data_IF_019244820939
#
_entry.id   IF_019244820939
#
_cell.length_a   1.000
_cell.length_b   1.000
_cell.length_c   1.000
_cell.angle_alpha   90.00
_cell.angle_beta   90.00
_cell.angle_gamma   90.00
#
_symmetry.space_group_name_H-M   'P 1'
#
loop_
_entity.id
_entity.type
_entity.pdbx_description
1 polymer ?
2 non-polymer ?
3 non-polymer ?
4 non-polymer ?
5 water ?
#
# COMPACT_ATOMS: atom_id res chain seq x y z
N UNK A 1 7.53 16.85 -19.66
CA UNK A 1 7.61 15.39 -19.89
C UNK A 1 7.46 14.65 -18.55
N UNK A 2 7.20 13.35 -18.66
CA UNK A 2 7.16 12.49 -17.48
C UNK A 2 8.55 11.94 -17.27
N UNK A 3 9.11 12.15 -16.08
CA UNK A 3 10.41 11.59 -15.74
C UNK A 3 10.38 10.68 -14.53
N UNK A 4 9.25 10.57 -13.85
CA UNK A 4 9.14 9.74 -12.65
C UNK A 4 7.80 9.01 -12.68
N UNK A 5 7.81 7.75 -12.27
CA UNK A 5 6.61 6.94 -12.16
C UNK A 5 6.60 6.34 -10.75
N UNK A 6 5.57 6.64 -9.97
CA UNK A 6 5.45 6.19 -8.58
C UNK A 6 4.30 5.20 -8.45
N UNK A 7 4.51 4.18 -7.62
CA UNK A 7 3.56 3.12 -7.34
C UNK A 7 3.27 3.06 -5.84
N UNK A 8 2.27 2.27 -5.49
CA UNK A 8 1.96 1.89 -4.11
C UNK A 8 2.04 0.37 -4.08
N UNK A 9 3.24 -0.16 -3.87
CA UNK A 9 3.50 -1.57 -4.09
C UNK A 9 2.71 -2.42 -3.10
N UNK A 10 3.09 -2.36 -1.82
CA UNK A 10 2.50 -3.20 -0.79
C UNK A 10 1.02 -2.91 -0.57
N UNK A 11 0.51 -1.82 -1.14
CA UNK A 11 -0.88 -1.49 -0.98
C UNK A 11 -1.72 -1.83 -2.20
N UNK A 12 -1.09 -1.88 -3.37
CA UNK A 12 -1.86 -2.04 -4.61
C UNK A 12 -1.28 -3.02 -5.62
N UNK A 13 -0.04 -3.49 -5.46
CA UNK A 13 0.57 -4.42 -6.41
C UNK A 13 0.65 -5.84 -5.87
N UNK A 14 0.07 -6.09 -4.69
CA UNK A 14 0.01 -7.42 -4.12
C UNK A 14 -1.28 -8.07 -4.61
N UNK A 15 -1.19 -9.32 -5.03
CA UNK A 15 -2.38 -10.00 -5.55
C UNK A 15 -3.47 -10.05 -4.47
N UNK A 16 -4.72 -10.09 -4.92
CA UNK A 16 -5.84 -10.12 -3.97
C UNK A 16 -5.80 -11.42 -3.17
N UNK A 17 -5.55 -12.55 -3.84
CA UNK A 17 -5.42 -13.81 -3.13
C UNK A 17 -4.25 -13.76 -2.15
N UNK A 18 -3.13 -13.16 -2.56
CA UNK A 18 -1.95 -13.16 -1.71
C UNK A 18 -2.14 -12.34 -0.46
N UNK A 19 -2.71 -11.13 -0.59
CA UNK A 19 -2.91 -10.28 0.57
C UNK A 19 -3.87 -10.94 1.57
N UNK A 20 -4.98 -11.48 1.07
CA UNK A 20 -5.92 -12.16 1.96
C UNK A 20 -5.28 -13.35 2.64
N UNK A 21 -4.47 -14.12 1.89
CA UNK A 21 -3.84 -15.30 2.46
C UNK A 21 -2.84 -14.92 3.55
N UNK A 22 -2.03 -13.89 3.33
CA UNK A 22 -1.15 -13.42 4.39
C UNK A 22 -1.95 -13.12 5.65
N UNK A 23 -3.01 -12.34 5.50
CA UNK A 23 -3.83 -11.94 6.64
C UNK A 23 -4.46 -13.15 7.32
N UNK A 24 -5.03 -14.04 6.52
CA UNK A 24 -5.66 -15.23 7.09
C UNK A 24 -4.65 -16.06 7.86
N UNK A 25 -3.44 -16.22 7.31
CA UNK A 25 -2.41 -17.01 7.99
C UNK A 25 -1.95 -16.35 9.27
N UNK A 26 -1.96 -15.02 9.33
CA UNK A 26 -1.68 -14.35 10.60
C UNK A 26 -2.75 -14.71 11.62
N UNK A 27 -4.02 -14.61 11.23
CA UNK A 27 -5.09 -14.92 12.17
C UNK A 27 -5.01 -16.36 12.65
N UNK A 28 -4.73 -17.29 11.75
CA UNK A 28 -4.62 -18.69 12.12
C UNK A 28 -3.50 -18.89 13.13
N UNK A 29 -2.36 -18.24 12.93
CA UNK A 29 -1.25 -18.34 13.87
C UNK A 29 -1.61 -17.72 15.22
N UNK A 30 -2.31 -16.58 15.21
CA UNK A 30 -2.69 -15.94 16.46
C UNK A 30 -3.62 -16.83 17.27
N UNK A 31 -4.56 -17.49 16.60
CA UNK A 31 -5.61 -18.22 17.29
C UNK A 31 -5.12 -19.59 17.78
N UNK A 32 -4.22 -20.22 17.05
CA UNK A 32 -3.85 -21.59 17.40
C UNK A 32 -5.08 -22.46 17.40
N UNK A 33 -5.31 -23.15 18.52
CA UNK A 33 -6.45 -24.05 18.65
C UNK A 33 -7.69 -23.36 19.21
N UNK A 34 -7.64 -22.06 19.47
CA UNK A 34 -8.80 -21.38 20.02
C UNK A 34 -9.98 -21.56 19.08
N UNK A 35 -11.19 -21.86 19.61
CA UNK A 35 -12.34 -22.24 18.77
C UNK A 35 -13.07 -21.08 18.10
N UNK A 36 -12.31 -20.21 17.44
CA UNK A 36 -12.88 -19.10 16.66
C UNK A 36 -12.45 -19.27 15.21
N UNK A 37 -13.40 -19.08 14.30
CA UNK A 37 -13.10 -19.19 12.87
C UNK A 37 -12.13 -18.07 12.49
N UNK A 38 -10.93 -18.39 11.98
CA UNK A 38 -9.98 -17.32 11.63
C UNK A 38 -10.51 -16.34 10.60
N UNK A 39 -11.35 -16.78 9.67
CA UNK A 39 -11.93 -15.88 8.69
C UNK A 39 -12.83 -14.86 9.35
N UNK A 40 -13.54 -15.26 10.42
CA UNK A 40 -14.35 -14.29 11.15
C UNK A 40 -13.48 -13.29 11.89
N UNK A 41 -12.43 -13.77 12.56
CA UNK A 41 -11.48 -12.86 13.17
C UNK A 41 -10.91 -11.87 12.14
N UNK A 42 -10.54 -12.37 10.96
CA UNK A 42 -9.97 -11.50 9.93
C UNK A 42 -10.96 -10.42 9.54
N UNK A 43 -12.22 -10.81 9.29
CA UNK A 43 -13.24 -9.83 8.92
C UNK A 43 -13.38 -8.75 9.98
N UNK A 44 -13.45 -9.15 11.25
CA UNK A 44 -13.57 -8.18 12.34
C UNK A 44 -12.32 -7.30 12.43
N UNK A 45 -11.15 -7.91 12.24
CA UNK A 45 -9.89 -7.17 12.27
C UNK A 45 -9.88 -6.09 11.18
N UNK A 46 -10.29 -6.44 9.97
CA UNK A 46 -10.27 -5.44 8.89
C UNK A 46 -11.23 -4.29 9.19
N UNK A 47 -12.43 -4.61 9.69
CA UNK A 47 -13.34 -3.55 10.12
C UNK A 47 -12.65 -2.59 11.07
N UNK A 48 -12.10 -3.11 12.17
CA UNK A 48 -11.50 -2.25 13.19
C UNK A 48 -10.28 -1.52 12.66
N UNK A 49 -9.52 -2.17 11.78
CA UNK A 49 -8.34 -1.53 11.19
C UNK A 49 -8.75 -0.34 10.32
N UNK A 50 -9.71 -0.55 9.42
CA UNK A 50 -10.22 0.55 8.60
C UNK A 50 -10.67 1.71 9.47
N UNK A 51 -11.44 1.42 10.51
CA UNK A 51 -11.87 2.47 11.43
C UNK A 51 -10.68 3.20 12.03
N UNK A 52 -9.69 2.44 12.52
CA UNK A 52 -8.56 3.06 13.21
C UNK A 52 -7.76 3.96 12.27
N UNK A 53 -7.52 3.50 11.05
CA UNK A 53 -6.76 4.30 10.10
C UNK A 53 -7.52 5.55 9.70
N UNK A 54 -8.83 5.44 9.50
CA UNK A 54 -9.63 6.62 9.17
C UNK A 54 -9.49 7.69 10.23
N UNK A 55 -9.34 7.30 11.49
CA UNK A 55 -9.13 8.28 12.56
C UNK A 55 -7.79 9.00 12.40
N UNK A 56 -6.83 8.39 11.71
CA UNK A 56 -5.49 8.94 11.57
C UNK A 56 -5.24 9.59 10.21
N UNK A 57 -6.15 9.46 9.26
CA UNK A 57 -5.95 10.05 7.94
C UNK A 57 -5.61 11.52 8.08
N UNK A 58 -4.55 11.94 7.41
CA UNK A 58 -4.11 13.32 7.43
C UNK A 58 -3.37 13.76 8.67
N UNK A 59 -3.26 12.90 9.68
CA UNK A 59 -2.71 13.30 10.96
C UNK A 59 -1.22 12.98 11.03
N UNK A 60 -0.52 13.52 12.03
CA UNK A 60 0.88 13.15 12.24
C UNK A 60 1.03 11.65 12.38
N UNK A 61 2.18 11.16 11.96
CA UNK A 61 2.42 9.73 11.87
C UNK A 61 2.53 9.10 13.25
N UNK A 62 2.06 7.87 13.36
CA UNK A 62 2.18 7.01 14.53
C UNK A 62 2.46 5.62 13.97
N UNK A 63 3.38 4.88 14.57
CA UNK A 63 3.72 3.55 14.00
C UNK A 63 2.49 2.70 13.74
N UNK A 64 2.36 2.26 12.48
CA UNK A 64 1.21 1.45 12.11
C UNK A 64 1.16 0.15 12.90
N UNK A 65 2.32 -0.41 13.21
CA UNK A 65 2.34 -1.64 14.01
C UNK A 65 1.77 -1.40 15.39
N UNK A 66 1.98 -0.21 15.96
CA UNK A 66 1.37 0.11 17.25
C UNK A 66 -0.14 0.21 17.12
N UNK A 67 -0.62 0.80 16.02
CA UNK A 67 -2.07 0.93 15.81
C UNK A 67 -2.70 -0.45 15.66
N UNK A 68 -2.08 -1.31 14.87
CA UNK A 68 -2.66 -2.63 14.62
C UNK A 68 -2.56 -3.52 15.85
N UNK A 69 -1.52 -3.34 16.66
CA UNK A 69 -1.44 -4.11 17.90
C UNK A 69 -2.52 -3.67 18.88
N UNK A 70 -2.86 -2.38 18.91
CA UNK A 70 -4.01 -1.95 19.69
C UNK A 70 -5.29 -2.63 19.20
N UNK A 71 -5.50 -2.66 17.89
CA UNK A 71 -6.68 -3.33 17.34
C UNK A 71 -6.73 -4.78 17.78
N UNK A 72 -5.60 -5.48 17.70
CA UNK A 72 -5.60 -6.89 18.08
C UNK A 72 -5.87 -7.06 19.56
N UNK A 73 -5.43 -6.11 20.39
CA UNK A 73 -5.75 -6.16 21.81
C UNK A 73 -7.25 -6.13 22.04
N UNK A 74 -7.95 -5.25 21.31
CA UNK A 74 -9.40 -5.17 21.44
C UNK A 74 -10.05 -6.46 20.97
N UNK A 75 -9.51 -7.08 19.93
CA UNK A 75 -10.08 -8.33 19.41
C UNK A 75 -9.87 -9.46 20.42
N UNK A 76 -8.69 -9.54 21.02
CA UNK A 76 -8.44 -10.55 22.03
C UNK A 76 -9.43 -10.40 23.18
N UNK A 77 -9.64 -9.17 23.67
CA UNK A 77 -10.60 -8.96 24.75
C UNK A 77 -12.00 -9.32 24.29
N UNK A 78 -12.36 -8.97 23.05
CA UNK A 78 -13.70 -9.23 22.55
C UNK A 78 -14.00 -10.72 22.53
N UNK A 79 -13.09 -11.51 21.98
CA UNK A 79 -13.34 -12.93 21.72
C UNK A 79 -12.78 -13.85 22.79
N UNK A 80 -11.91 -13.36 23.67
CA UNK A 80 -11.46 -14.12 24.82
C UNK A 80 -10.15 -14.88 24.67
N UNK A 81 -9.47 -14.76 23.55
CA UNK A 81 -8.19 -15.43 23.39
C UNK A 81 -7.07 -14.54 23.94
N UNK A 82 -5.95 -15.16 24.28
CA UNK A 82 -4.83 -14.44 24.85
C UNK A 82 -4.18 -13.54 23.80
N UNK A 83 -3.81 -12.34 24.20
CA UNK A 83 -3.17 -11.42 23.28
C UNK A 83 -1.87 -12.05 22.80
N UNK A 84 -1.65 -12.16 21.49
CA UNK A 84 -0.40 -12.78 21.01
C UNK A 84 0.79 -11.87 21.25
N UNK A 85 1.86 -12.45 21.79
CA UNK A 85 3.13 -11.75 21.85
C UNK A 85 3.79 -11.76 20.47
N UNK A 86 4.58 -10.73 20.20
CA UNK A 86 5.39 -10.65 18.98
C UNK A 86 4.52 -10.68 17.72
N UNK A 87 3.36 -10.01 17.79
CA UNK A 87 2.47 -9.98 16.63
C UNK A 87 3.18 -9.42 15.40
N UNK A 88 4.01 -8.40 15.56
CA UNK A 88 4.64 -7.83 14.37
C UNK A 88 5.64 -8.79 13.74
N UNK A 89 6.25 -9.67 14.53
CA UNK A 89 7.12 -10.69 13.96
C UNK A 89 6.31 -11.73 13.22
N UNK A 90 5.19 -12.17 13.80
CA UNK A 90 4.31 -13.11 13.11
C UNK A 90 3.91 -12.54 11.76
N UNK A 91 3.53 -11.27 11.75
CA UNK A 91 3.00 -10.65 10.54
C UNK A 91 4.08 -10.55 9.48
N UNK A 92 5.29 -10.15 9.86
CA UNK A 92 6.35 -10.03 8.86
C UNK A 92 6.73 -11.39 8.30
N UNK A 93 6.76 -12.42 9.15
CA UNK A 93 7.05 -13.76 8.65
C UNK A 93 5.99 -14.24 7.68
N UNK A 94 4.71 -14.04 8.00
CA UNK A 94 3.65 -14.49 7.10
C UNK A 94 3.68 -13.69 5.78
N UNK A 95 3.94 -12.38 5.85
CA UNK A 95 4.02 -11.58 4.62
C UNK A 95 5.13 -12.06 3.71
N UNK A 96 6.32 -12.28 4.27
CA UNK A 96 7.43 -12.75 3.47
C UNK A 96 7.16 -14.14 2.90
N UNK A 97 6.43 -14.98 3.63
CA UNK A 97 6.20 -16.35 3.20
C UNK A 97 5.13 -16.45 2.12
N UNK A 98 4.01 -15.74 2.27
CA UNK A 98 2.87 -15.90 1.39
C UNK A 98 2.58 -14.70 0.52
N UNK A 99 3.30 -13.59 0.71
CA UNK A 99 3.09 -12.43 -0.14
C UNK A 99 3.35 -12.77 -1.59
N UNK A 100 2.56 -12.18 -2.47
CA UNK A 100 2.61 -12.50 -3.89
C UNK A 100 2.28 -11.27 -4.72
N UNK A 101 3.08 -11.05 -5.77
CA UNK A 101 2.87 -9.93 -6.68
C UNK A 101 1.94 -10.31 -7.82
N UNK A 102 1.21 -9.32 -8.34
CA UNK A 102 0.52 -9.51 -9.62
C UNK A 102 1.55 -9.94 -10.66
N UNK A 103 1.16 -10.77 -11.62
CA UNK A 103 2.17 -11.44 -12.47
C UNK A 103 3.00 -10.50 -13.33
N UNK A 104 2.51 -9.31 -13.67
CA UNK A 104 3.21 -8.42 -14.58
C UNK A 104 4.11 -7.39 -13.88
N UNK A 105 4.20 -7.45 -12.56
CA UNK A 105 4.83 -6.35 -11.81
C UNK A 105 6.32 -6.27 -12.11
N UNK A 106 7.03 -7.40 -12.01
CA UNK A 106 8.47 -7.36 -12.19
C UNK A 106 8.84 -6.86 -13.59
N UNK A 107 8.12 -7.35 -14.59
CA UNK A 107 8.35 -6.89 -15.97
C UNK A 107 8.17 -5.39 -16.10
N UNK A 108 7.12 -4.86 -15.49
CA UNK A 108 6.79 -3.45 -15.66
C UNK A 108 7.82 -2.57 -14.96
N UNK A 109 8.19 -2.91 -13.73
CA UNK A 109 9.20 -2.12 -13.03
C UNK A 109 10.52 -2.13 -13.78
N UNK A 110 10.94 -3.30 -14.28
CA UNK A 110 12.20 -3.37 -15.02
C UNK A 110 12.14 -2.55 -16.31
N UNK A 111 11.01 -2.57 -17.01
CA UNK A 111 10.91 -1.84 -18.26
C UNK A 111 10.97 -0.34 -18.03
N UNK A 112 10.48 0.13 -16.89
CA UNK A 112 10.47 1.55 -16.60
C UNK A 112 11.81 2.03 -16.04
N UNK A 113 12.51 1.17 -15.30
CA UNK A 113 13.64 1.62 -14.49
C UNK A 113 14.73 2.22 -15.35
N UNK A 114 14.84 1.78 -16.61
CA UNK A 114 15.92 2.28 -17.46
C UNK A 114 15.73 3.68 -17.97
N UNK A 115 14.49 4.17 -18.01
CA UNK A 115 14.15 5.41 -18.66
C UNK A 115 13.49 6.43 -17.74
N UNK A 116 13.02 6.01 -16.56
CA UNK A 116 12.32 6.88 -15.65
C UNK A 116 12.84 6.62 -14.23
N UNK A 117 12.62 7.59 -13.35
CA UNK A 117 12.74 7.32 -11.91
C UNK A 117 11.53 6.51 -11.45
N UNK A 118 11.77 5.27 -11.02
CA UNK A 118 10.70 4.39 -10.54
C UNK A 118 10.70 4.42 -9.02
N UNK A 119 9.60 4.89 -8.45
CA UNK A 119 9.48 5.06 -7.01
C UNK A 119 8.32 4.29 -6.41
N UNK A 120 8.46 3.97 -5.13
CA UNK A 120 7.39 3.38 -4.34
C UNK A 120 6.97 4.37 -3.26
N UNK A 121 5.68 4.47 -3.04
CA UNK A 121 5.11 5.36 -2.03
C UNK A 121 4.21 4.48 -1.15
N UNK A 122 4.58 4.32 0.11
CA UNK A 122 3.97 3.33 0.98
C UNK A 122 3.50 3.92 2.30
N UNK A 123 2.28 3.58 2.70
CA UNK A 123 1.80 3.89 4.04
C UNK A 123 2.02 2.67 4.92
N UNK A 124 3.28 2.47 5.25
CA UNK A 124 3.73 1.40 6.10
C UNK A 124 4.84 1.93 6.99
N UNK A 125 5.16 1.17 8.02
CA UNK A 125 6.39 1.42 8.76
C UNK A 125 7.57 0.97 7.89
N UNK A 126 8.62 1.79 7.87
CA UNK A 126 9.67 1.63 6.87
C UNK A 126 10.39 0.28 7.00
N UNK A 127 10.64 -0.17 8.22
CA UNK A 127 11.46 -1.38 8.38
C UNK A 127 10.74 -2.62 7.88
N UNK A 128 9.53 -2.94 8.35
CA UNK A 128 8.85 -4.14 7.80
C UNK A 128 8.51 -3.99 6.32
N UNK A 129 8.10 -2.79 5.90
CA UNK A 129 7.82 -2.56 4.49
C UNK A 129 9.02 -2.89 3.62
N UNK A 130 10.19 -2.40 3.98
CA UNK A 130 11.40 -2.66 3.19
C UNK A 130 11.78 -4.13 3.24
N UNK A 131 11.62 -4.78 4.40
CA UNK A 131 11.89 -6.21 4.48
C UNK A 131 10.94 -7.00 3.60
N UNK A 132 9.67 -6.57 3.53
CA UNK A 132 8.69 -7.24 2.67
C UNK A 132 9.06 -7.06 1.21
N UNK A 133 9.42 -5.85 0.80
CA UNK A 133 9.86 -5.61 -0.57
C UNK A 133 11.07 -6.47 -0.91
N UNK A 134 11.97 -6.64 0.05
CA UNK A 134 13.13 -7.50 -0.15
C UNK A 134 12.72 -8.95 -0.38
N UNK A 135 11.79 -9.45 0.46
CA UNK A 135 11.31 -10.82 0.28
C UNK A 135 10.61 -11.02 -1.05
N UNK A 136 9.87 -10.00 -1.51
CA UNK A 136 9.22 -10.08 -2.80
C UNK A 136 10.21 -9.99 -3.96
N UNK A 137 11.41 -9.50 -3.72
CA UNK A 137 12.44 -9.42 -4.74
C UNK A 137 12.43 -8.16 -5.58
N UNK A 138 11.71 -7.11 -5.18
CA UNK A 138 11.59 -5.91 -6.00
C UNK A 138 12.22 -4.69 -5.33
N UNK A 139 12.76 -4.84 -4.11
CA UNK A 139 13.29 -3.67 -3.41
C UNK A 139 14.27 -2.89 -4.27
N UNK A 140 15.23 -3.58 -4.86
CA UNK A 140 16.29 -2.93 -5.62
C UNK A 140 15.85 -2.55 -7.04
N UNK A 141 14.63 -2.89 -7.42
CA UNK A 141 14.08 -2.40 -8.68
C UNK A 141 13.61 -0.96 -8.58
N UNK A 142 13.43 -0.44 -7.39
CA UNK A 142 12.97 0.93 -7.20
C UNK A 142 14.17 1.86 -7.10
N UNK A 143 14.06 3.04 -7.72
CA UNK A 143 15.04 4.09 -7.50
C UNK A 143 14.81 4.80 -6.19
N UNK A 144 13.57 4.84 -5.70
CA UNK A 144 13.30 5.41 -4.37
C UNK A 144 12.16 4.63 -3.71
N UNK A 145 12.20 4.56 -2.39
CA UNK A 145 11.13 4.02 -1.57
C UNK A 145 10.84 5.07 -0.49
N UNK A 146 9.60 5.53 -0.41
CA UNK A 146 9.22 6.61 0.49
C UNK A 146 8.02 6.16 1.30
N UNK A 147 8.06 6.41 2.61
CA UNK A 147 7.03 5.93 3.51
C UNK A 147 6.45 7.06 4.35
N UNK A 148 5.25 6.81 4.88
CA UNK A 148 4.63 7.79 5.78
C UNK A 148 5.47 7.98 7.03
N UNK A 149 6.23 6.97 7.44
CA UNK A 149 7.11 7.12 8.59
C UNK A 149 8.20 8.14 8.30
N UNK A 150 8.69 8.16 7.06
CA UNK A 150 9.68 9.17 6.68
C UNK A 150 9.04 10.55 6.59
N UNK A 151 7.86 10.63 5.98
CA UNK A 151 7.25 11.92 5.73
C UNK A 151 6.76 12.57 7.01
N UNK A 152 6.23 11.78 7.95
CA UNK A 152 5.75 12.30 9.20
C UNK A 152 4.25 12.50 9.28
N UNK A 153 3.52 12.14 8.22
CA UNK A 153 2.08 12.33 8.19
C UNK A 153 1.42 11.21 7.40
N UNK A 154 0.21 10.86 7.80
CA UNK A 154 -0.62 9.93 7.03
C UNK A 154 -1.29 10.65 5.88
N UNK A 155 -1.54 9.90 4.81
CA UNK A 155 -2.35 10.41 3.71
C UNK A 155 -3.75 10.73 4.23
N UNK A 156 -4.45 11.65 3.57
CA UNK A 156 -4.11 12.37 2.35
C UNK A 156 -3.15 13.55 2.55
N UNK A 157 -2.47 13.66 3.68
CA UNK A 157 -1.48 14.72 3.83
C UNK A 157 -0.47 14.63 2.68
N UNK A 158 -0.10 15.74 2.07
CA UNK A 158 0.75 15.66 0.87
C UNK A 158 2.23 15.49 1.13
N UNK A 159 2.68 15.47 2.40
CA UNK A 159 4.11 15.48 2.67
C UNK A 159 4.79 14.26 2.07
N UNK A 160 4.12 13.10 2.08
CA UNK A 160 4.74 11.90 1.55
C UNK A 160 5.01 12.05 0.05
N UNK A 161 4.09 12.70 -0.66
CA UNK A 161 4.31 12.91 -2.10
C UNK A 161 5.37 13.97 -2.33
N UNK A 162 5.39 15.00 -1.49
CA UNK A 162 6.43 16.02 -1.60
C UNK A 162 7.81 15.41 -1.42
N UNK A 163 7.94 14.48 -0.48
CA UNK A 163 9.23 13.85 -0.24
C UNK A 163 9.60 12.91 -1.38
N UNK A 164 8.64 12.12 -1.87
CA UNK A 164 8.93 11.22 -2.98
C UNK A 164 9.40 11.99 -4.20
N UNK A 165 8.79 13.14 -4.47
CA UNK A 165 9.18 13.97 -5.61
C UNK A 165 10.58 14.56 -5.40
N UNK A 166 10.90 14.99 -4.18
CA UNK A 166 12.24 15.48 -3.87
C UNK A 166 13.27 14.41 -4.13
N UNK A 167 13.01 13.16 -3.70
CA UNK A 167 13.96 12.09 -3.97
C UNK A 167 14.19 11.92 -5.46
N UNK A 168 13.14 12.04 -6.26
CA UNK A 168 13.25 11.95 -7.71
C UNK A 168 13.83 13.23 -8.32
N UNK A 169 13.81 14.33 -7.58
CA UNK A 169 14.38 15.57 -8.05
C UNK A 169 13.56 16.32 -9.07
N UNK A 170 12.23 16.13 -9.08
CA UNK A 170 11.39 16.77 -10.07
C UNK A 170 10.12 17.27 -9.40
N UNK A 171 9.45 18.22 -10.05
CA UNK A 171 8.17 18.67 -9.55
C UNK A 171 7.07 17.72 -10.02
N UNK A 172 5.90 17.84 -9.39
CA UNK A 172 4.84 16.88 -9.61
C UNK A 172 4.39 16.81 -11.05
N UNK A 173 4.50 17.93 -11.78
CA UNK A 173 4.13 17.95 -13.18
C UNK A 173 4.92 16.94 -14.00
N UNK A 174 6.10 16.53 -13.52
CA UNK A 174 6.95 15.59 -14.24
C UNK A 174 6.75 14.14 -13.80
N UNK A 175 5.67 13.84 -13.07
CA UNK A 175 5.53 12.53 -12.43
C UNK A 175 4.12 11.98 -12.57
N UNK A 176 4.04 10.66 -12.66
CA UNK A 176 2.76 9.96 -12.60
C UNK A 176 2.72 9.12 -11.34
N UNK A 177 1.51 8.97 -10.79
CA UNK A 177 1.29 8.13 -9.60
C UNK A 177 0.22 7.09 -9.93
N UNK A 178 0.57 5.82 -9.73
CA UNK A 178 -0.32 4.69 -9.98
C UNK A 178 -0.83 4.18 -8.64
N UNK A 179 -2.14 4.30 -8.41
CA UNK A 179 -2.75 3.84 -7.17
C UNK A 179 -4.07 3.14 -7.44
N UNK A 180 -4.67 2.62 -6.38
CA UNK A 180 -5.98 1.99 -6.48
C UNK A 180 -7.03 2.68 -5.62
N UNK A 181 -6.65 3.65 -4.79
CA UNK A 181 -7.59 4.44 -4.01
C UNK A 181 -7.41 5.90 -4.43
N UNK A 182 -8.36 6.51 -5.14
CA UNK A 182 -8.13 7.85 -5.68
C UNK A 182 -8.36 8.98 -4.69
N UNK A 183 -8.95 8.71 -3.52
CA UNK A 183 -9.30 9.78 -2.60
C UNK A 183 -8.09 10.21 -1.77
N UNK A 184 -7.37 9.24 -1.20
CA UNK A 184 -6.10 9.56 -0.53
C UNK A 184 -5.04 9.96 -1.55
N UNK A 185 -5.24 9.63 -2.82
CA UNK A 185 -4.39 10.15 -3.90
C UNK A 185 -4.77 11.59 -4.21
N UNK A 186 -6.04 11.83 -4.54
CA UNK A 186 -6.46 13.16 -4.97
C UNK A 186 -6.21 14.21 -3.89
N UNK A 187 -6.53 13.89 -2.63
CA UNK A 187 -6.31 14.81 -1.55
C UNK A 187 -4.86 15.23 -1.35
N UNK A 188 -3.92 14.59 -2.05
CA UNK A 188 -2.52 14.93 -1.92
C UNK A 188 -1.84 15.21 -3.24
N UNK A 189 -1.82 14.23 -4.14
CA UNK A 189 -1.01 14.34 -5.35
C UNK A 189 -1.59 15.35 -6.35
N UNK A 190 -2.91 15.52 -6.37
CA UNK A 190 -3.52 16.44 -7.32
C UNK A 190 -2.98 17.85 -7.16
N UNK A 191 -2.94 18.35 -5.92
CA UNK A 191 -2.48 19.71 -5.68
C UNK A 191 -1.00 19.89 -6.01
N UNK A 192 -0.25 18.81 -6.11
CA UNK A 192 1.16 18.86 -6.46
C UNK A 192 1.39 18.76 -7.97
N UNK A 193 0.33 18.53 -8.75
CA UNK A 193 0.44 18.53 -10.19
C UNK A 193 0.71 17.19 -10.83
N UNK A 194 0.69 16.11 -10.05
CA UNK A 194 1.01 14.81 -10.61
C UNK A 194 -0.13 14.29 -11.46
N UNK A 195 0.21 13.45 -12.43
CA UNK A 195 -0.77 12.73 -13.24
C UNK A 195 -1.14 11.42 -12.55
N UNK A 196 -2.44 11.18 -12.38
CA UNK A 196 -2.92 10.03 -11.61
C UNK A 196 -3.38 8.93 -12.56
N UNK A 197 -2.93 7.71 -12.28
CA UNK A 197 -3.40 6.52 -12.96
C UNK A 197 -4.08 5.64 -11.90
N UNK A 198 -5.37 5.33 -12.11
CA UNK A 198 -6.09 4.42 -11.25
C UNK A 198 -5.97 3.00 -11.80
N UNK A 199 -5.56 2.07 -10.94
CA UNK A 199 -5.55 0.65 -11.28
C UNK A 199 -6.86 0.06 -10.78
N UNK A 200 -7.72 -0.35 -11.72
CA UNK A 200 -9.02 -0.96 -11.45
C UNK A 200 -9.06 -2.27 -12.23
N UNK A 201 -8.48 -3.32 -11.66
CA UNK A 201 -8.29 -4.55 -12.41
C UNK A 201 -9.61 -5.22 -12.78
N UNK A 202 -10.63 -5.07 -11.93
CA UNK A 202 -11.92 -5.71 -12.17
C UNK A 202 -13.00 -4.74 -12.60
N UNK A 203 -12.64 -3.48 -12.85
CA UNK A 203 -13.65 -2.49 -13.19
C UNK A 203 -14.71 -2.32 -12.12
N UNK A 204 -14.29 -2.30 -10.86
CA UNK A 204 -15.21 -2.24 -9.73
C UNK A 204 -15.30 -0.86 -9.10
N UNK A 205 -14.65 0.15 -9.67
CA UNK A 205 -14.56 1.45 -9.03
C UNK A 205 -14.99 2.56 -9.98
N UNK A 206 -15.89 2.25 -10.92
CA UNK A 206 -16.27 3.22 -11.94
C UNK A 206 -16.70 4.55 -11.34
N UNK A 207 -17.30 4.53 -10.15
CA UNK A 207 -17.78 5.76 -9.56
C UNK A 207 -16.65 6.70 -9.14
N UNK A 208 -15.40 6.27 -9.24
CA UNK A 208 -14.26 7.12 -8.93
C UNK A 208 -13.32 7.33 -10.11
N UNK A 209 -13.67 6.81 -11.30
CA UNK A 209 -12.82 7.01 -12.47
C UNK A 209 -12.68 8.50 -12.81
N UNK A 210 -13.67 9.32 -12.47
CA UNK A 210 -13.58 10.74 -12.76
C UNK A 210 -12.55 11.43 -11.90
N UNK A 211 -12.12 10.80 -10.81
CA UNK A 211 -11.10 11.34 -9.92
C UNK A 211 -9.69 10.97 -10.37
N UNK A 212 -9.52 10.46 -11.60
CA UNK A 212 -8.24 10.02 -12.10
C UNK A 212 -8.08 10.41 -13.56
N UNK A 213 -6.84 10.71 -13.95
CA UNK A 213 -6.56 11.11 -15.32
C UNK A 213 -6.56 9.91 -16.27
N UNK A 214 -6.16 8.74 -15.79
CA UNK A 214 -6.16 7.53 -16.60
C UNK A 214 -6.61 6.36 -15.73
N UNK A 215 -7.22 5.36 -16.36
CA UNK A 215 -7.66 4.15 -15.69
C UNK A 215 -7.09 2.95 -16.44
N UNK A 216 -6.46 2.03 -15.72
CA UNK A 216 -5.93 0.81 -16.30
C UNK A 216 -6.42 -0.40 -15.50
N UNK A 217 -6.37 -1.56 -16.15
CA UNK A 217 -6.62 -2.83 -15.50
C UNK A 217 -5.41 -3.75 -15.50
N UNK A 218 -4.35 -3.39 -16.21
CA UNK A 218 -3.10 -4.13 -16.24
C UNK A 218 -1.96 -3.11 -16.16
N UNK A 219 -0.95 -3.42 -15.35
CA UNK A 219 0.14 -2.47 -15.13
C UNK A 219 0.97 -2.26 -16.40
N UNK A 220 0.94 -3.20 -17.35
CA UNK A 220 1.66 -2.99 -18.60
C UNK A 220 1.08 -1.83 -19.41
N UNK A 221 -0.14 -1.39 -19.10
CA UNK A 221 -0.66 -0.19 -19.75
C UNK A 221 0.07 1.07 -19.28
N UNK A 222 0.78 1.02 -18.16
CA UNK A 222 1.38 2.22 -17.60
C UNK A 222 2.46 2.76 -18.53
N UNK A 223 3.34 1.89 -19.02
CA UNK A 223 4.44 2.36 -19.87
C UNK A 223 3.88 3.00 -21.14
N UNK A 224 2.80 2.44 -21.69
CA UNK A 224 2.22 2.99 -22.91
C UNK A 224 1.66 4.38 -22.66
N UNK A 225 1.08 4.60 -21.48
CA UNK A 225 0.55 5.92 -21.14
C UNK A 225 1.68 6.94 -21.03
N UNK A 226 2.77 6.58 -20.35
CA UNK A 226 3.84 7.55 -20.13
C UNK A 226 4.65 7.75 -21.41
N UNK A 227 4.94 6.67 -22.13
CA UNK A 227 5.66 6.80 -23.40
C UNK A 227 4.95 7.77 -24.34
N UNK A 228 3.62 7.77 -24.32
CA UNK A 228 2.86 8.63 -25.21
C UNK A 228 2.78 10.06 -24.68
N UNK A 229 2.64 10.23 -23.38
CA UNK A 229 2.72 11.57 -22.80
C UNK A 229 4.04 12.25 -23.18
N UNK A 230 5.08 11.45 -23.40
CA UNK A 230 6.38 11.96 -23.81
C UNK A 230 6.54 11.97 -25.33
N UNK A 231 5.45 11.87 -26.08
CA UNK A 231 5.51 11.86 -27.53
C UNK A 231 6.53 10.89 -28.09
X LIG B 1 -1.04 -4.16 6.83
X LIG B 1 -0.34 -3.16 6.13
X LIG B 1 -1.27 -5.37 5.96
X LIG B 1 -0.05 -6.03 5.66
X LIG B 1 0.47 -6.74 6.75
X LIG B 1 1.65 -7.59 6.37
X LIG B 1 2.86 -6.97 6.78
X LIG B 1 -0.56 -4.43 7.62
X LIG B 1 -1.90 -3.82 7.13
X LIG B 1 -0.33 -2.46 6.61
X LIG B 1 -1.72 -5.09 5.15
X LIG B 1 -1.89 -5.97 6.42
X LIG B 1 0.74 -6.11 7.45
X LIG B 1 -0.22 -7.30 7.14
X LIG B 1 1.61 -7.72 5.41
X LIG B 1 1.52 -8.46 6.78
X LIG B 1 3.48 -7.56 6.78
X LIG C 1 0.59 -6.38 11.19
X LIG C 1 0.18 -6.41 12.51
X LIG C 1 -1.05 -6.96 12.84
X LIG C 1 -1.89 -7.49 11.84
X LIG C 1 -1.47 -7.46 10.52
X LIG C 1 -0.24 -6.91 10.18
X LIG C 1 1.29 -5.68 14.03
X LIG C 1 -2.35 -8.02 9.44
X LIG C 1 1.90 -5.79 10.81
X LIG C 1 -2.24 -7.52 8.30
X LIG C 1 -3.13 -8.89 9.65
X LIG C 1 2.93 -6.24 11.35
X LIG C 1 2.00 -4.92 10.01
X LIG C 1 -1.40 -7.00 13.88
X LIG C 1 -2.87 -7.93 12.10
X LIG C 1 0.09 -6.88 9.12
X LIG D 1 3.43 -1.58 9.05
#
# INVERSE_FOLDING_TARGET
MIRAVFFDSLGTLISVEGAYKVRLKIMEEVLGDYPLNPATLLDEYEKLAREAFSNYAGKPYRPMRDILEEVMRKLAEKYGFKYPENLREISLRMACRYGELYPEVVEVLKSLKGKYHVGDILQRDTEPATAFLDALGIKDLFDSITTSEEAGFFKPHPRIFELALKKAGVKGEKAVYVGDNPVKDAGGSKNLGMTSILLDRKGEKREFWDKADFIVSDLREVIKIVDELNGQGSLEHHHHHH
PEG C1 O1 C2 O2 C3 C4 O4 H11 H12 HO1 H21 H22 H31 H32 H41 H42 HO4
A1IGD C10 C02 C03 C04 C05 C09 I01 N06 N11 O07 O08 O12 O13 H031 H041 H091
CL CL
#
